data_IF_303862235108
#
_entry.id   IF_303862235108
#
_cell.length_a   1.000
_cell.length_b   1.000
_cell.length_c   1.000
_cell.angle_alpha   90.00
_cell.angle_beta   90.00
_cell.angle_gamma   90.00
#
_symmetry.space_group_name_H-M   'P 1'
#
loop_
_entity.id
_entity.type
_entity.pdbx_description
1 polymer ?
#
# COMPACT_ATOMS: atom_id res chain seq x y z
N UNK A 1 2.53 11.76 -20.62
CA UNK A 1 1.98 12.22 -19.01
C UNK A 1 0.30 11.61 -19.59
N UNK A 2 -0.45 12.42 -20.71
CA UNK A 2 -1.38 11.97 -21.10
C UNK A 2 -2.23 10.86 -20.61
N UNK A 3 -1.23 9.97 -21.17
CA UNK A 3 -1.35 8.45 -21.30
C UNK A 3 -1.31 7.94 -19.97
N UNK A 4 -0.71 8.28 -18.82
CA UNK A 4 -0.47 7.72 -17.90
C UNK A 4 -1.80 8.18 -16.90
N UNK A 5 -2.20 9.43 -16.98
CA UNK A 5 -3.27 10.25 -16.40
C UNK A 5 -4.74 8.97 -16.79
N UNK A 6 -4.80 8.95 -17.87
CA UNK A 6 -5.67 8.32 -18.95
C UNK A 6 -6.12 6.66 -18.33
N UNK A 7 -4.69 6.16 -18.13
CA UNK A 7 -4.80 4.72 -17.47
C UNK A 7 -5.03 4.61 -16.02
N UNK A 8 -4.63 5.58 -15.43
CA UNK A 8 -4.61 5.51 -13.56
C UNK A 8 -6.74 6.12 -13.71
N UNK A 9 -6.77 6.54 -14.32
CA UNK A 9 -8.14 6.96 -14.35
C UNK A 9 -8.86 5.51 -14.50
N UNK A 10 -8.48 4.98 -15.32
CA UNK A 10 -9.42 3.89 -16.03
C UNK A 10 -9.11 2.26 -15.08
N UNK A 11 -8.29 2.79 -14.21
CA UNK A 11 -8.22 1.92 -13.23
C UNK A 11 -8.26 2.61 -11.36
N UNK A 12 -9.02 3.37 -11.77
CA UNK A 12 -9.28 3.94 -10.39
C UNK A 12 -10.05 2.78 -9.21
N UNK A 13 -11.48 1.91 -10.06
CA UNK A 13 -11.58 0.70 -9.30
C UNK A 13 -10.93 -0.09 -8.76
N UNK A 14 -9.83 -0.32 -9.11
CA UNK A 14 -8.35 -1.17 -9.03
C UNK A 14 -7.63 -0.27 -7.53
N UNK A 15 -7.12 0.93 -7.91
CA UNK A 15 -7.12 1.95 -6.84
C UNK A 15 -7.93 1.62 -5.70
N UNK A 16 -8.68 2.10 -5.54
CA UNK A 16 -9.77 2.07 -4.55
C UNK A 16 -10.08 0.54 -4.01
N UNK A 17 -9.92 -0.78 -4.88
CA UNK A 17 -9.91 -2.22 -4.06
C UNK A 17 -8.89 -2.39 -3.49
N UNK A 18 -7.63 -2.03 -3.79
CA UNK A 18 -6.40 -1.98 -2.92
C UNK A 18 -6.18 -0.92 -1.58
N UNK A 19 -6.58 0.17 -1.94
CA UNK A 19 -6.79 1.33 -0.87
C UNK A 19 -7.57 0.27 0.23
N UNK A 20 -8.97 -0.27 -0.04
CA UNK A 20 -10.40 -0.88 0.60
C UNK A 20 -9.01 -2.03 1.67
N UNK A 21 -8.69 -2.64 0.73
CA UNK A 21 -8.06 -3.88 1.11
C UNK A 21 -7.00 -3.77 2.28
N UNK A 22 -6.23 -2.99 2.08
CA UNK A 22 -5.12 -2.41 3.24
C UNK A 22 -5.73 -1.58 4.22
N UNK A 23 -6.63 -0.88 4.32
CA UNK A 23 -7.46 -0.38 5.40
C UNK A 23 -8.27 -1.45 5.93
N UNK A 24 -8.72 -2.86 5.32
CA UNK A 24 -9.73 -3.63 5.80
C UNK A 24 -8.63 -4.44 6.68
N UNK A 25 -7.46 -4.36 6.27
CA UNK A 25 -6.32 -5.47 7.11
C UNK A 25 -5.58 -4.58 7.74
N UNK A 26 -6.12 -4.76 9.46
CA UNK A 26 -5.56 -3.10 10.29
C UNK A 26 -4.09 -4.19 10.24
N UNK A 27 -3.28 -2.76 10.88
CA UNK A 27 -1.99 -2.73 11.34
C UNK A 27 -1.36 -1.72 12.40
N UNK A 28 -1.72 -2.28 13.48
CA UNK A 28 -1.53 -1.74 14.71
C UNK A 28 -0.54 -1.40 14.87
N UNK A 29 0.47 -0.31 15.12
CA UNK A 29 2.14 -0.44 15.55
C UNK A 29 2.71 -1.56 16.68
N UNK A 30 1.65 -1.46 17.36
CA UNK A 30 1.99 -2.27 18.89
C UNK A 30 1.62 -3.98 18.30
N UNK A 31 1.00 -3.56 17.41
CA UNK A 31 0.17 -5.63 17.04
C UNK A 31 0.98 -5.57 15.64
N UNK A 32 2.44 -6.53 16.25
CA UNK A 32 3.49 -7.01 14.93
C UNK A 32 2.73 -7.78 14.02
N UNK A 33 1.95 -8.94 14.13
CA UNK A 33 0.88 -9.57 13.83
C UNK A 33 0.21 -8.67 13.07
N UNK A 34 -0.43 -8.07 13.09
CA UNK A 34 -1.16 -7.55 12.01
C UNK A 34 -0.61 -6.03 11.31
N UNK A 35 0.70 -5.78 11.41
CA UNK A 35 1.27 -5.05 10.92
C UNK A 35 2.31 -6.14 9.31
N UNK A 36 2.29 -7.36 9.75
CA UNK A 36 3.02 -8.28 9.10
C UNK A 36 2.31 -9.03 8.37
N UNK A 37 0.26 -8.95 8.58
CA UNK A 37 0.19 -9.25 7.68
C UNK A 37 -0.49 -8.25 6.36
N UNK A 38 -0.40 -7.08 7.10
CA UNK A 38 -0.35 -5.96 6.12
C UNK A 38 0.89 -5.99 5.27
N UNK A 39 1.94 -6.00 5.71
CA UNK A 39 3.17 -6.42 5.12
C UNK A 39 3.25 -7.52 3.93
N UNK A 40 3.09 -8.89 4.58
CA UNK A 40 2.65 -10.02 3.49
C UNK A 40 1.94 -9.21 2.08
N UNK A 41 0.64 -8.70 2.25
CA UNK A 41 0.03 -8.28 0.85
C UNK A 41 0.66 -7.29 -0.03
N UNK A 42 1.51 -6.01 0.73
CA UNK A 42 2.04 -5.29 -0.17
C UNK A 42 3.34 -5.84 -0.85
N UNK A 43 4.05 -6.75 -0.09
CA UNK A 43 5.27 -7.65 -0.44
C UNK A 43 4.69 -8.40 -1.73
N UNK A 44 2.78 -8.97 -1.79
CA UNK A 44 2.37 -9.96 -2.88
C UNK A 44 2.60 -9.20 -4.17
N UNK A 45 1.93 -8.03 -3.83
CA UNK A 45 1.53 -6.72 -4.84
C UNK A 45 2.81 -6.11 -5.48
N UNK A 46 3.87 -6.19 -4.56
CA UNK A 46 4.85 -5.30 -5.36
C UNK A 46 5.36 -6.83 -6.27
N UNK A 47 5.78 -8.06 -5.56
CA UNK A 47 6.68 -9.29 -6.76
C UNK A 47 5.65 -9.46 -7.41
N UNK A 48 4.46 -9.03 -7.67
CA UNK A 48 3.21 -9.40 -8.86
C UNK A 48 3.65 -8.14 -9.70
N UNK A 49 4.36 -7.77 -9.45
CA UNK A 49 4.82 -6.32 -10.51
C UNK A 49 6.34 -6.24 -11.13
N UNK A 50 7.11 -7.77 -10.80
CA UNK A 50 8.33 -7.75 -10.93
C UNK A 50 9.54 -7.39 -10.18
N UNK A 51 9.08 -6.81 -8.61
CA UNK A 51 10.03 -6.34 -7.75
C UNK A 51 10.73 -7.57 -6.77
N UNK A 52 12.03 -6.98 -6.71
CA UNK A 52 12.45 -8.01 -5.82
C UNK A 52 12.36 -7.74 -4.21
N UNK A 53 11.52 -8.35 -3.42
CA UNK A 53 10.94 -7.69 -2.12
C UNK A 53 11.89 -8.93 -1.66
N UNK A 54 12.71 -8.01 -0.09
CA UNK A 54 13.31 -8.56 1.06
C UNK A 54 12.87 -7.82 2.54
N UNK A 55 12.74 -8.84 3.20
CA UNK A 55 12.19 -8.65 4.45
C UNK A 55 12.80 -8.40 5.35
N UNK A 56 13.11 -7.23 6.28
CA UNK A 56 13.88 -7.15 7.48
C UNK A 56 13.15 -7.35 8.85
N UNK A 57 13.99 -8.70 9.19
CA UNK A 57 12.86 -8.68 10.07
C UNK A 57 12.79 -7.58 11.82
N UNK A 58 12.14 -7.23 12.70
CA UNK A 58 12.03 -6.57 14.06
C UNK A 58 11.50 -7.53 14.51
N UNK A 59 11.90 -7.36 16.15
CA UNK A 59 11.21 -7.99 17.11
C UNK A 59 9.99 -7.35 18.13
N UNK A 60 9.79 -6.14 17.95
CA UNK A 60 9.02 -5.41 18.82
C UNK A 60 7.46 -4.55 17.31
N UNK A 61 7.81 -4.36 16.55
CA UNK A 61 6.90 -4.32 15.44
C UNK A 61 7.22 -4.98 14.12
N UNK A 62 6.53 -4.60 13.25
CA UNK A 62 6.37 -5.02 12.05
C UNK A 62 7.34 -5.12 11.26
N UNK A 63 7.96 -6.03 10.44
CA UNK A 63 8.86 -6.41 9.88
C UNK A 63 8.71 -4.98 8.34
N UNK A 64 9.77 -4.63 8.39
CA UNK A 64 10.32 -4.00 7.10
C UNK A 64 10.34 -4.20 5.81
N UNK A 65 9.89 -3.93 4.87
CA UNK A 65 9.55 -4.39 3.45
C UNK A 65 10.66 -3.33 2.49
N UNK A 66 11.62 -4.17 1.63
CA UNK A 66 12.60 -3.34 1.13
C UNK A 66 12.02 -4.23 -0.55
N UNK A 67 12.12 -3.11 -1.25
CA UNK A 67 11.45 -3.71 -2.75
C UNK A 67 12.21 -2.66 -3.52
N UNK A 68 13.28 -3.50 -5.02
CA UNK A 68 14.01 -3.01 -5.74
C UNK A 68 13.23 -3.77 -7.29
N UNK A 69 12.80 -2.42 -8.04
CA UNK A 69 11.87 -2.58 -9.09
C UNK A 69 12.80 -1.74 -10.33
N UNK A 70 12.78 -2.55 -11.43
CA UNK A 70 13.77 -1.62 -12.53
C UNK A 70 15.16 -1.90 -12.53
N UNK A 71 15.73 -1.37 -13.60
CA UNK A 71 17.26 -1.30 -13.85
C UNK A 71 17.50 0.27 -14.76
N UNK A 72 18.45 0.60 -13.76
CA UNK A 72 19.09 2.19 -14.20
C UNK A 72 20.55 2.49 -13.60
N UNK A 73 21.16 3.55 -14.22
CA UNK A 73 22.24 3.83 -13.25
C UNK A 73 21.57 5.33 -12.54
N UNK A 74 20.43 6.25 -12.33
CA UNK A 74 20.17 6.43 -11.69
C UNK A 74 19.07 5.83 -10.87
N UNK A 75 19.18 6.55 -9.14
CA UNK A 75 17.69 5.65 -8.43
C UNK A 75 17.32 6.49 -7.71
N UNK A 76 15.92 5.63 -7.43
CA UNK A 76 15.13 6.89 -6.74
C UNK A 76 14.36 6.04 -5.19
N UNK A 77 14.59 6.97 -4.21
CA UNK A 77 13.64 5.82 -2.84
C UNK A 77 12.21 6.75 -2.78
N UNK A 78 11.31 5.32 -2.74
CA UNK A 78 9.98 5.33 -1.80
C UNK A 78 9.84 5.02 -0.33
N UNK A 79 9.49 6.32 0.22
CA UNK A 79 9.73 5.49 1.22
C UNK A 79 8.04 5.53 2.25
N UNK A 80 7.80 4.59 2.53
CA UNK A 80 6.18 4.16 3.18
C UNK A 80 6.36 4.18 5.25
N UNK A 81 5.38 4.07 5.36
CA UNK A 81 5.16 3.24 6.54
C UNK A 81 3.61 2.46 6.61
N UNK A 82 3.53 1.23 7.19
CA UNK A 82 2.48 0.42 6.76
C UNK A 82 1.35 0.40 7.89
N UNK A 83 2.63 0.99 9.06
CA UNK A 83 1.88 0.84 10.42
C UNK A 83 0.65 2.09 10.50
N UNK A 84 -0.05 1.80 11.79
CA UNK A 84 -1.48 3.34 12.19
C UNK A 84 -1.06 2.99 13.30
N UNK A 85 -1.74 4.19 14.01
CA UNK A 85 -2.20 4.32 15.27
C UNK A 85 -3.50 3.73 15.75
N UNK A 86 -3.82 3.27 14.90
CA UNK A 86 -5.49 2.47 15.22
C UNK A 86 -5.14 1.13 15.69
N UNK A 87 -5.49 1.04 17.17
CA UNK A 87 -5.53 -0.26 17.89
C UNK A 87 -6.67 -1.26 16.86
N UNK A 88 -6.03 -2.64 16.80
CA UNK A 88 -6.87 -3.82 16.32
C UNK A 88 -8.64 -4.07 16.91
N UNK A 89 -9.35 -4.11 15.75
CA UNK A 89 -11.22 -3.65 15.99
C UNK A 89 -11.65 -2.45 15.91
N UNK A 90 -10.65 -1.35 15.68
CA UNK A 90 -11.15 -0.53 15.35
C UNK A 90 -11.54 -0.16 13.95
N UNK A 91 -11.42 -1.06 13.14
CA UNK A 91 -12.88 -1.27 12.00
C UNK A 91 -14.58 -1.52 12.02
N UNK A 92 -14.33 -2.28 13.22
CA UNK A 92 -15.53 -2.50 13.44
C UNK A 92 -16.58 -1.57 13.78
N UNK A 93 -16.11 0.01 13.80
CA UNK A 93 -16.99 0.70 14.69
C UNK A 93 -16.37 1.98 13.49
N UNK A 94 -15.18 1.67 12.68
CA UNK A 94 -15.12 2.80 12.11
C UNK A 94 -14.84 2.31 10.64
N UNK A 95 -15.62 1.06 9.52
CA UNK A 95 -15.52 0.89 8.54
C UNK A 95 -14.94 1.24 7.49
N UNK A 96 -14.49 0.66 6.46
CA UNK A 96 -14.09 1.56 5.37
C UNK A 96 -15.28 1.92 4.64
N UNK A 97 -15.36 2.64 4.06
CA UNK A 97 -16.81 3.15 3.24
C UNK A 97 -16.75 4.70 2.69
N UNK A 98 -16.97 4.66 1.13
CA UNK A 98 -17.28 5.88 0.04
C UNK A 98 -18.20 6.72 0.36
N UNK A 99 -18.19 7.95 0.71
CA UNK A 99 -19.13 8.71 0.91
C UNK A 99 -19.22 10.14 0.01
N UNK A 100 -19.72 10.93 -0.64
CA UNK A 100 -19.58 12.22 -1.67
C UNK A 100 -18.51 12.38 -1.97
N UNK A 101 -17.44 11.12 -2.48
CA UNK A 101 -16.41 11.29 -3.03
C UNK A 101 -15.18 10.74 -2.45
N UNK A 102 -15.30 10.98 -0.66
CA UNK A 102 -14.66 10.65 -0.03
C UNK A 102 -14.46 9.42 1.03
N UNK A 103 -13.34 8.75 1.08
CA UNK A 103 -12.82 7.66 0.93
C UNK A 103 -12.53 7.72 2.66
N UNK A 104 -13.38 7.05 3.76
CA UNK A 104 -12.84 7.24 5.42
C UNK A 104 -12.48 5.78 5.18
N UNK A 105 -11.56 5.18 6.89
CA UNK A 105 -10.93 3.87 7.26
C UNK A 105 -9.58 4.70 7.87
N UNK A 106 -9.49 3.51 9.67
CA UNK A 106 -8.34 3.89 9.73
C UNK A 106 -7.11 3.47 8.88
N UNK A 107 -6.55 4.15 9.00
CA UNK A 107 -5.01 4.69 8.32
C UNK A 107 -5.53 5.01 6.68
N UNK A 108 -6.60 5.19 6.52
CA UNK A 108 -6.91 5.63 4.85
C UNK A 108 -5.83 6.37 4.19
N UNK A 109 -5.68 7.41 5.22
CA UNK A 109 -4.80 8.38 4.78
C UNK A 109 -3.00 8.56 4.96
N UNK A 110 -3.14 8.17 6.13
CA UNK A 110 -2.14 7.89 6.98
C UNK A 110 -1.52 6.28 7.24
N UNK A 111 -1.07 5.95 6.30
CA UNK A 111 -0.65 6.24 4.84
C UNK A 111 -0.61 5.26 3.83
N UNK A 112 -1.84 4.47 3.87
CA UNK A 112 -2.28 3.35 2.92
C UNK A 112 -2.82 3.87 1.53
N UNK A 113 -3.01 5.23 1.68
CA UNK A 113 -3.51 5.94 0.57
C UNK A 113 -1.78 6.18 -0.39
N UNK A 114 -0.81 6.41 0.66
CA UNK A 114 0.24 6.85 -0.07
C UNK A 114 1.02 5.44 -0.97
N UNK A 115 0.72 4.27 0.00
CA UNK A 115 1.37 2.95 -0.35
C UNK A 115 0.42 2.29 -1.53
N UNK A 116 -0.73 2.74 -1.95
CA UNK A 116 -1.71 2.43 -2.99
C UNK A 116 -1.65 3.22 -3.95
N UNK A 117 -1.30 4.50 -3.93
CA UNK A 117 -0.69 5.21 -5.06
C UNK A 117 0.77 5.06 -5.50
N UNK A 118 1.63 4.48 -4.83
CA UNK A 118 2.64 3.99 -5.09
C UNK A 118 2.66 2.78 -6.29
N UNK A 119 2.12 1.86 -5.60
CA UNK A 119 1.77 0.51 -6.38
C UNK A 119 1.50 0.73 -7.44
N UNK A 120 0.30 1.50 -7.86
CA UNK A 120 -0.60 1.80 -9.17
C UNK A 120 0.29 2.93 -9.83
N UNK A 121 1.14 3.67 -9.04
CA UNK A 121 2.08 4.38 -10.12
C UNK A 121 2.87 3.98 -11.05
N UNK A 122 3.41 2.47 -10.12
CA UNK A 122 4.92 1.83 -10.59
C UNK A 122 3.61 0.33 -11.92
N UNK A 123 2.87 0.37 -11.53
CA UNK A 123 1.87 -0.57 -12.32
C UNK A 123 1.87 0.78 -13.82
N UNK A 124 1.44 1.68 -13.59
CA UNK A 124 1.38 2.18 -14.91
C UNK A 124 2.24 2.77 -15.37
N UNK A 125 3.86 2.98 -14.72
CA UNK A 125 4.78 2.74 -15.33
C UNK A 125 4.92 1.44 -16.26
N UNK A 126 4.79 0.65 -15.81
CA UNK A 126 5.07 -0.67 -16.42
C UNK A 126 3.99 -1.15 -17.60
N UNK A 127 2.89 -0.75 -17.31
CA UNK A 127 2.08 -0.73 -18.58
C UNK A 127 2.26 0.26 -20.21
N UNK A 128 3.17 0.66 -20.00
CA UNK A 128 3.79 1.62 -20.99
C UNK A 128 5.29 1.90 -20.91
N UNK A 129 6.01 0.58 -20.57
CA UNK A 129 7.42 0.86 -21.04
C UNK A 129 7.33 -0.75 -22.07
#
# INVERSE_FOLDING_TARGET
>A
MKEFLAYAESHSEDILATLRHMVDTESFTADKASTDALGGYIKGQLEGLGAQVRVVPQSEVGDHLVADIGEGDQQILLLCHMDTVWPTGTIQERPFRVENGIGYGPGILDMKAGIAIARHALETLNAHN
#
